data_IF_519561266898
#
_entry.id   IF_519561266898
#
_cell.length_a   1.000
_cell.length_b   1.000
_cell.length_c   1.000
_cell.angle_alpha   90.00
_cell.angle_beta   90.00
_cell.angle_gamma   90.00
#
_symmetry.space_group_name_H-M   'P 1'
#
loop_
_entity.id
_entity.type
_entity.pdbx_description
1 polymer ?
#
# COMPACT_ATOMS: atom_id res chain seq x y z
N UNK A 1 -26.21 12.96 -7.79
CA UNK A 1 -25.55 13.96 -6.66
C UNK A 1 -24.45 13.22 -7.07
N UNK A 2 -23.63 14.51 -7.17
CA UNK A 2 -21.96 14.40 -7.06
C UNK A 2 -21.42 14.10 -5.35
N UNK A 3 -21.20 12.87 -4.78
CA UNK A 3 -20.74 12.63 -3.83
C UNK A 3 -19.17 13.05 -4.10
N UNK A 4 -18.80 14.58 -3.73
CA UNK A 4 -17.56 14.94 -3.49
C UNK A 4 -17.02 14.07 -2.20
N UNK A 5 -15.31 13.95 -2.71
CA UNK A 5 -14.45 13.10 -2.08
C UNK A 5 -13.56 13.59 -1.24
N UNK A 6 -13.18 15.12 -1.08
CA UNK A 6 -12.74 16.11 -0.77
C UNK A 6 -12.36 15.83 1.15
N UNK A 7 -11.30 15.91 1.65
CA UNK A 7 -11.21 15.86 2.65
C UNK A 7 -11.82 16.81 3.52
N UNK A 8 -11.60 17.89 3.12
CA UNK A 8 -12.40 19.08 3.95
C UNK A 8 -13.67 19.34 4.30
N UNK A 9 -14.59 18.29 3.23
CA UNK A 9 -16.16 18.11 3.43
C UNK A 9 -16.32 16.88 4.43
N UNK A 10 -15.24 16.29 4.97
CA UNK A 10 -15.46 15.01 5.44
C UNK A 10 -15.75 15.35 6.98
N UNK A 11 -16.04 14.72 8.30
CA UNK A 11 -16.20 14.98 9.73
C UNK A 11 -14.33 15.28 10.31
N UNK A 12 -14.63 16.06 11.17
CA UNK A 12 -13.43 16.49 11.62
C UNK A 12 -12.43 15.39 11.87
N UNK A 13 -12.84 13.69 12.12
CA UNK A 13 -11.81 12.50 12.72
C UNK A 13 -11.56 12.07 11.15
N UNK A 14 -12.79 11.96 10.48
CA UNK A 14 -12.03 11.77 9.03
C UNK A 14 -10.63 12.48 7.96
N UNK A 15 -11.56 13.38 8.20
CA UNK A 15 -10.31 14.39 7.58
C UNK A 15 -8.80 14.74 8.57
N UNK A 16 -8.89 14.20 9.73
CA UNK A 16 -7.57 13.92 10.37
C UNK A 16 -6.79 12.70 9.65
N UNK A 17 -7.52 11.65 9.50
CA UNK A 17 -7.03 10.37 9.11
C UNK A 17 -6.68 10.41 7.77
N UNK A 18 -7.45 10.86 7.28
CA UNK A 18 -7.21 11.44 5.75
C UNK A 18 -5.79 12.29 5.51
N UNK A 19 -5.67 13.35 6.26
CA UNK A 19 -4.51 14.40 6.74
C UNK A 19 -3.42 13.35 6.69
N UNK A 20 -3.56 12.58 7.77
CA UNK A 20 -2.01 11.61 8.38
C UNK A 20 -1.77 10.52 7.11
N UNK A 21 -2.74 10.10 6.28
CA UNK A 21 -2.26 9.49 5.51
C UNK A 21 -1.74 9.94 4.26
N UNK A 22 -2.25 10.75 3.95
CA UNK A 22 -1.76 12.18 2.93
C UNK A 22 -0.20 12.92 3.06
N UNK A 23 -0.19 12.98 4.51
CA UNK A 23 1.25 13.01 4.69
C UNK A 23 1.82 11.80 4.98
N UNK A 24 1.60 10.61 5.36
CA UNK A 24 2.90 9.68 5.20
C UNK A 24 2.97 9.37 3.85
N UNK A 25 2.17 9.73 2.77
CA UNK A 25 2.50 9.17 1.29
C UNK A 25 3.64 10.24 1.06
N UNK A 26 3.27 11.50 1.20
CA UNK A 26 4.52 12.49 1.13
C UNK A 26 5.66 12.37 1.51
N UNK A 27 5.83 11.57 2.33
CA UNK A 27 7.59 11.14 3.17
C UNK A 27 8.24 10.11 2.49
N UNK A 28 7.20 9.10 1.93
CA UNK A 28 7.59 8.15 1.39
C UNK A 28 7.58 8.34 -0.31
N UNK A 29 7.68 9.74 -0.78
CA UNK A 29 7.95 9.82 -2.17
C UNK A 29 9.60 9.19 -2.51
N UNK A 30 10.32 9.94 -1.73
CA UNK A 30 11.79 9.33 -2.18
C UNK A 30 12.03 8.03 -2.23
N UNK A 31 11.23 7.00 -1.51
CA UNK A 31 11.07 5.63 -1.05
C UNK A 31 10.95 4.85 -2.22
N UNK A 32 9.37 5.33 -2.77
CA UNK A 32 8.34 5.09 -3.91
C UNK A 32 9.09 4.91 -5.53
N UNK A 33 10.16 6.15 -5.51
CA UNK A 33 10.52 7.16 -6.49
C UNK A 33 11.80 6.10 -6.89
N UNK A 34 12.34 5.42 -5.87
CA UNK A 34 13.96 5.16 -5.95
C UNK A 34 13.35 3.19 -6.61
N UNK A 35 12.16 3.13 -5.81
CA UNK A 35 12.10 1.48 -6.35
C UNK A 35 10.81 1.60 -7.34
N UNK A 36 10.73 2.52 -8.11
CA UNK A 36 10.31 3.04 -9.68
C UNK A 36 11.40 3.07 -10.37
N UNK A 37 12.58 3.71 -10.13
CA UNK A 37 13.52 3.82 -10.54
C UNK A 37 14.61 2.17 -10.98
N UNK A 38 14.14 1.66 -9.93
CA UNK A 38 15.20 0.57 -9.58
C UNK A 38 13.90 -0.71 -11.11
N UNK A 39 12.65 -0.85 -10.63
CA UNK A 39 11.78 -0.79 -11.98
C UNK A 39 12.20 -1.06 -12.98
N UNK A 40 12.52 0.02 -13.43
CA UNK A 40 12.32 0.69 -14.98
C UNK A 40 14.20 0.14 -15.08
N UNK A 41 15.04 -0.15 -14.38
CA UNK A 41 16.19 -0.83 -14.28
C UNK A 41 16.36 -2.25 -14.48
N UNK A 42 15.59 -3.02 -13.91
CA UNK A 42 15.64 -4.43 -13.27
C UNK A 42 14.75 -4.93 -14.03
N UNK A 43 13.74 -4.14 -14.22
CA UNK A 43 12.28 -5.10 -14.72
C UNK A 43 11.82 -5.39 -13.55
N UNK A 44 12.05 -5.66 -12.12
CA UNK A 44 11.37 -6.11 -11.13
C UNK A 44 10.29 -4.82 -10.74
N UNK A 45 8.88 -5.04 -10.61
CA UNK A 45 8.14 -4.34 -9.99
C UNK A 45 8.39 -4.67 -8.53
N UNK A 46 7.54 -2.91 -8.41
CA UNK A 46 7.89 -2.35 -6.84
C UNK A 46 6.94 -3.26 -6.11
N UNK A 47 6.06 -3.91 -6.83
CA UNK A 47 4.78 -4.25 -5.82
C UNK A 47 4.96 -5.94 -6.21
N UNK A 48 4.82 -6.92 -5.01
CA UNK A 48 5.30 -8.17 -5.26
C UNK A 48 4.46 -8.95 -4.61
N UNK A 49 4.03 -10.16 -4.72
CA UNK A 49 3.14 -10.83 -3.85
C UNK A 49 4.44 -11.70 -2.78
N UNK A 50 3.97 -11.78 -1.59
CA UNK A 50 5.01 -12.03 -0.44
C UNK A 50 5.93 -13.26 -1.10
N UNK A 51 4.94 -14.72 -1.94
CA UNK A 51 5.75 -16.07 -2.12
C UNK A 51 6.81 -15.58 -3.30
N UNK A 52 6.95 -14.70 -4.12
CA UNK A 52 7.96 -14.44 -4.66
C UNK A 52 9.24 -14.65 -4.30
N UNK A 53 9.29 -13.68 -2.93
CA UNK A 53 10.27 -14.02 -2.21
C UNK A 53 10.78 -14.84 -0.59
N UNK A 54 9.43 -15.36 -0.48
CA UNK A 54 9.60 -16.57 0.68
C UNK A 54 8.39 -17.68 -0.49
N UNK A 55 9.02 -18.35 -1.06
CA UNK A 55 8.75 -19.26 -2.00
C UNK A 55 8.29 -20.54 -1.27
N UNK A 56 9.58 -20.64 0.44
CA UNK A 56 8.94 -22.19 0.76
C UNK A 56 7.98 -22.02 2.02
N UNK A 57 7.30 -20.78 2.08
CA UNK A 57 6.72 -20.74 3.10
C UNK A 57 5.26 -20.60 2.27
N UNK A 58 4.65 -21.82 2.66
CA UNK A 58 3.49 -22.26 2.31
C UNK A 58 2.31 -20.90 2.75
N UNK A 59 2.42 -20.40 3.94
CA UNK A 59 1.87 -19.22 4.57
C UNK A 59 1.82 -18.13 3.66
N UNK A 60 2.94 -17.89 2.48
CA UNK A 60 2.95 -16.54 1.35
C UNK A 60 2.25 -16.77 0.56
N UNK A 61 1.68 -18.21 -0.08
CA UNK A 61 0.65 -19.13 -0.60
C UNK A 61 -0.72 -18.45 -0.28
N UNK A 62 -1.25 -18.03 0.67
CA UNK A 62 -2.58 -18.04 1.68
C UNK A 62 -2.81 -16.75 1.92
N UNK A 63 -1.83 -15.94 2.04
CA UNK A 63 -2.49 -14.19 2.41
C UNK A 63 -2.35 -13.63 0.89
N UNK A 64 -3.43 -13.43 0.43
CA UNK A 64 -3.75 -12.49 -0.63
C UNK A 64 -4.12 -11.09 -0.18
N UNK A 65 -4.13 -10.91 0.96
CA UNK A 65 -4.04 -9.22 1.34
C UNK A 65 -2.82 -8.48 1.60
N UNK A 66 -2.24 -9.04 1.68
CA UNK A 66 -0.23 -8.60 2.08
C UNK A 66 0.42 -8.64 0.86
N UNK A 67 1.06 -7.59 0.37
CA UNK A 67 2.17 -7.38 -0.42
C UNK A 67 3.67 -6.67 0.20
N UNK A 68 4.88 -7.18 -0.40
CA UNK A 68 5.97 -6.86 -0.57
C UNK A 68 5.94 -5.28 -1.67
N UNK A 69 6.20 -4.16 -1.13
CA UNK A 69 6.72 -2.88 -1.93
C UNK A 69 8.51 -2.93 -1.29
N UNK A 70 9.20 -3.43 -2.35
CA UNK A 70 10.88 -3.70 -2.16
C UNK A 70 10.98 -4.60 -1.10
N UNK A 71 10.84 -3.51 0.15
CA UNK A 71 11.85 -4.24 1.34
C UNK A 71 10.70 -3.78 2.76
N UNK A 72 9.67 -3.77 1.85
CA UNK A 72 8.50 -3.21 3.21
C UNK A 72 7.71 -4.04 3.11
N UNK A 73 6.66 -5.05 4.01
CA UNK A 73 5.53 -5.58 3.97
C UNK A 73 4.60 -4.50 4.44
N UNK A 74 3.71 -4.67 3.79
CA UNK A 74 2.31 -3.43 3.31
C UNK A 74 1.16 -4.96 3.57
N UNK A 75 0.42 -4.48 4.69
CA UNK A 75 -0.96 -5.03 5.05
C UNK A 75 -1.72 -4.01 5.13
N UNK A 76 -2.73 -3.57 4.03
CA UNK A 76 -3.74 -2.77 4.44
C UNK A 76 -4.93 -3.64 5.13
N UNK A 77 -5.38 -2.72 6.26
CA UNK A 77 -6.61 -2.80 6.97
C UNK A 77 -7.47 -2.67 6.11
N UNK A 78 -8.21 -4.04 5.20
CA UNK A 78 -9.30 -4.11 4.74
C UNK A 78 -10.42 -4.81 5.67
N UNK A 79 -11.01 -3.95 6.13
CA UNK A 79 -12.70 -4.57 6.64
C UNK A 79 -13.52 -5.54 5.58
N UNK A 80 -12.98 -6.52 5.24
CA UNK A 80 -13.74 -7.70 4.55
C UNK A 80 -14.99 -7.85 4.84
N UNK A 81 -15.80 -8.19 4.45
CA UNK A 81 -17.01 -8.92 5.27
C UNK A 81 -16.84 -9.75 4.91
N UNK A 82 -16.48 -10.54 6.19
CA UNK A 82 -16.48 -12.60 6.25
C UNK A 82 -17.28 -13.32 5.60
N UNK A 83 -16.99 -13.43 4.12
CA UNK A 83 -18.03 -14.11 3.32
C UNK A 83 -16.86 -15.30 2.80
#
# INVERSE_FOLDING_TARGET
>A
VFNSKEPWRSSRDARATMEAHLRLRHRLVPYLYTWARLAHTQGVGPVRPVYHDFPCEMGAYVSRNEFLFGDLLVVPVAILPVV
#
